data_IF_301701622128
#
_entry.id   IF_301701622128
#
_cell.length_a   1.000
_cell.length_b   1.000
_cell.length_c   1.000
_cell.angle_alpha   90.00
_cell.angle_beta   90.00
_cell.angle_gamma   90.00
#
_symmetry.space_group_name_H-M   'P 1'
#
loop_
_entity.id
_entity.type
_entity.pdbx_description
1 polymer ?
#
# COMPACT_ATOMS: atom_id res chain seq x y z
N UNK A 1 27.86 24.29 11.36
CA UNK A 1 27.96 22.78 11.03
C UNK A 1 28.90 22.12 11.72
N UNK A 2 30.17 23.07 11.95
CA UNK A 2 31.26 21.97 12.46
C UNK A 2 31.08 21.82 13.93
N UNK A 3 30.31 22.90 14.78
CA UNK A 3 29.70 22.05 15.99
C UNK A 3 28.61 21.39 16.01
N UNK A 4 27.98 21.12 15.37
CA UNK A 4 26.70 19.98 15.25
C UNK A 4 27.53 18.65 14.68
N UNK A 5 28.40 18.69 13.93
CA UNK A 5 29.45 17.63 13.78
C UNK A 5 30.15 17.44 14.79
N UNK A 6 30.95 18.15 15.42
CA UNK A 6 31.47 17.45 16.83
C UNK A 6 30.38 16.91 17.99
N UNK A 7 29.19 17.31 17.97
CA UNK A 7 28.17 16.91 18.92
C UNK A 7 27.81 15.28 18.32
N UNK A 8 27.91 15.48 17.36
CA UNK A 8 27.11 14.37 16.74
C UNK A 8 28.70 12.72 16.77
N UNK A 9 29.69 13.27 16.65
CA UNK A 9 30.89 12.58 16.44
C UNK A 9 31.45 12.13 17.93
N UNK A 10 31.25 12.89 18.99
CA UNK A 10 32.03 12.96 20.40
C UNK A 10 33.47 13.54 20.45
N UNK A 11 33.99 14.24 19.19
CA UNK A 11 34.93 14.98 18.85
C UNK A 11 35.35 15.26 17.79
N UNK A 12 36.21 16.78 17.71
CA UNK A 12 36.66 17.59 17.60
C UNK A 12 36.63 16.99 16.07
N UNK A 13 36.00 17.74 15.07
CA UNK A 13 35.78 17.86 13.50
C UNK A 13 36.43 18.89 12.92
N UNK A 14 37.77 18.73 12.11
CA UNK A 14 37.84 20.13 11.53
C UNK A 14 37.32 19.79 9.93
N UNK A 15 36.67 21.05 9.21
CA UNK A 15 35.80 21.36 8.26
C UNK A 15 37.09 21.91 7.50
N UNK A 16 37.86 21.89 6.55
CA UNK A 16 38.63 22.44 5.29
C UNK A 16 37.33 22.56 3.85
N UNK A 17 37.60 23.67 3.61
CA UNK A 17 37.62 24.03 2.27
C UNK A 17 38.08 23.86 1.43
N UNK A 18 39.13 23.69 0.62
CA UNK A 18 39.88 23.47 -0.36
C UNK A 18 40.20 24.84 -1.09
N UNK A 19 40.74 25.62 -1.36
CA UNK A 19 41.04 26.73 -2.41
C UNK A 19 41.40 26.25 -3.91
N UNK A 20 42.66 24.91 -3.78
CA UNK A 20 42.97 24.84 -5.55
C UNK A 20 43.15 23.53 -5.06
N UNK A 21 43.69 23.04 -5.90
CA UNK A 21 43.89 21.28 -6.55
C UNK A 21 43.03 20.69 -7.02
N UNK A 22 42.84 18.57 -7.24
CA UNK A 22 41.99 18.38 -7.36
C UNK A 22 40.63 18.25 -6.00
N UNK A 23 40.97 18.46 -5.15
CA UNK A 23 39.97 18.82 -4.12
C UNK A 23 39.50 19.83 -4.14
N UNK A 24 40.10 20.86 -4.54
CA UNK A 24 38.73 22.02 -5.17
C UNK A 24 37.50 21.60 -5.90
N UNK A 25 38.01 20.75 -7.34
CA UNK A 25 37.65 20.49 -8.10
C UNK A 25 36.29 19.97 -7.74
N UNK A 26 36.94 18.33 -6.76
CA UNK A 26 35.80 17.87 -6.03
C UNK A 26 34.61 18.53 -5.47
N UNK A 27 34.44 19.48 -4.72
CA UNK A 27 34.27 20.85 -4.04
C UNK A 27 33.60 21.55 -4.65
N UNK A 28 33.64 21.96 -6.07
CA UNK A 28 32.59 22.59 -7.03
C UNK A 28 31.97 21.66 -7.32
N UNK A 29 32.65 20.40 -8.04
CA UNK A 29 31.37 19.26 -8.67
C UNK A 29 30.29 18.96 -7.59
N UNK A 30 30.65 19.02 -5.75
CA UNK A 30 29.21 18.98 -5.58
C UNK A 30 29.11 19.88 -5.26
N UNK A 31 29.10 21.49 -5.08
CA UNK A 31 28.30 22.13 -5.05
C UNK A 31 27.61 22.29 -6.45
N UNK A 32 28.02 21.98 -7.67
CA UNK A 32 27.27 22.06 -8.66
C UNK A 32 26.00 20.72 -8.81
N UNK A 33 26.68 20.05 -8.35
CA UNK A 33 25.30 18.82 -8.15
C UNK A 33 24.18 19.12 -7.20
N UNK A 34 25.03 20.04 -6.25
CA UNK A 34 23.17 20.70 -5.12
C UNK A 34 22.87 21.19 -5.80
N UNK A 35 23.52 22.05 -6.27
CA UNK A 35 22.89 23.33 -7.27
C UNK A 35 21.37 22.86 -8.36
N UNK A 36 21.96 21.87 -8.89
CA UNK A 36 21.31 21.31 -9.39
C UNK A 36 20.08 20.48 -9.00
N UNK A 37 20.45 19.28 -8.41
CA UNK A 37 19.63 18.81 -7.09
C UNK A 37 18.14 19.64 -6.70
N UNK A 38 18.97 20.74 -6.25
CA UNK A 38 17.72 21.79 -5.27
C UNK A 38 16.99 22.35 -6.65
N UNK A 39 17.32 22.53 -7.45
CA UNK A 39 16.65 23.34 -8.59
C UNK A 39 15.54 22.08 -9.15
N UNK A 40 15.85 21.07 -9.63
CA UNK A 40 15.33 19.99 -9.81
C UNK A 40 14.17 19.49 -8.72
N UNK A 41 14.20 19.30 -7.89
CA UNK A 41 13.81 19.19 -6.25
C UNK A 41 12.75 20.57 -6.04
N UNK A 42 13.01 21.46 -6.56
CA UNK A 42 12.28 23.20 -6.27
C UNK A 42 11.32 22.68 -7.68
N UNK A 43 11.59 22.70 -8.66
CA UNK A 43 10.40 22.24 -9.78
C UNK A 43 9.83 21.58 -9.74
N UNK A 44 9.85 19.98 -9.10
CA UNK A 44 8.85 19.29 -8.76
C UNK A 44 7.69 19.60 -7.51
N UNK A 45 8.51 20.31 -6.94
CA UNK A 45 7.75 20.83 -5.37
C UNK A 45 6.63 21.88 -6.52
N UNK A 46 7.17 22.49 -7.04
CA UNK A 46 6.14 23.39 -7.86
C UNK A 46 5.11 23.12 -8.93
N UNK A 47 5.66 22.13 -9.59
CA UNK A 47 4.73 20.97 -9.88
C UNK A 47 3.34 20.44 -9.57
N UNK A 48 3.85 19.96 -8.29
CA UNK A 48 2.76 18.74 -7.20
C UNK A 48 2.07 19.60 -6.57
N UNK A 49 2.62 20.93 -6.23
CA UNK A 49 1.53 22.06 -5.34
C UNK A 49 0.67 22.48 -6.91
N UNK A 50 0.81 22.85 -8.17
CA UNK A 50 -0.01 23.30 -8.74
C UNK A 50 -0.98 22.44 -9.35
N UNK A 51 -0.38 20.96 -9.22
CA UNK A 51 -1.51 19.32 -9.39
C UNK A 51 -2.22 19.70 -8.47
N UNK A 52 -1.99 19.66 -7.43
CA UNK A 52 -3.08 19.49 -5.86
C UNK A 52 -4.27 21.22 -6.01
N UNK A 53 -3.65 22.12 -6.58
CA UNK A 53 -4.53 23.29 -6.64
C UNK A 53 -5.80 23.12 -8.15
N UNK A 54 -4.63 22.53 -9.16
CA UNK A 54 -6.01 22.55 -9.90
C UNK A 54 -6.97 21.38 -9.52
N UNK A 55 -6.35 19.88 -9.02
CA UNK A 55 -7.59 19.20 -8.31
C UNK A 55 -8.70 20.16 -7.31
N UNK A 56 -8.33 20.92 -6.60
CA UNK A 56 -8.95 21.91 -5.78
C UNK A 56 -10.53 22.26 -5.96
N UNK A 57 -9.70 23.45 -7.41
CA UNK A 57 -10.57 23.90 -8.61
C UNK A 57 -11.51 23.08 -9.22
N UNK A 58 -11.35 21.45 -9.61
CA UNK A 58 -11.79 20.83 -10.29
C UNK A 58 -13.13 20.21 -9.37
N UNK A 59 -12.61 20.11 -8.18
CA UNK A 59 -13.62 19.46 -7.32
C UNK A 59 -13.80 20.61 -6.14
N UNK A 60 -13.96 21.64 -6.15
CA UNK A 60 -14.83 22.92 -5.59
C UNK A 60 -14.46 22.78 -4.15
N UNK A 61 -12.80 22.42 -3.70
CA UNK A 61 -11.91 22.34 -2.69
C UNK A 61 -11.77 23.64 -2.21
N UNK A 62 -12.39 23.78 -0.86
CA UNK A 62 -11.48 25.29 -0.28
C UNK A 62 -10.35 25.67 -0.64
N UNK A 63 -9.98 24.34 0.15
CA UNK A 63 -7.99 23.95 -0.47
C UNK A 63 -7.38 22.83 -0.96
N UNK A 64 -5.85 23.15 -1.83
CA UNK A 64 -5.36 21.75 -1.83
C UNK A 64 -5.45 21.07 -1.10
N UNK A 65 -5.69 19.03 -1.67
CA UNK A 65 -5.89 18.37 -0.77
C UNK A 65 -4.28 17.63 -0.43
N UNK A 66 -3.47 17.74 0.22
CA UNK A 66 -2.91 17.36 0.75
C UNK A 66 -2.36 16.15 0.79
N UNK A 67 -3.39 15.28 1.69
CA UNK A 67 -3.45 14.21 2.30
C UNK A 67 -4.64 13.71 1.95
N UNK A 68 -4.33 12.50 0.76
CA UNK A 68 -5.62 11.82 0.15
C UNK A 68 -5.53 10.80 0.37
N UNK A 69 -6.83 9.81 0.71
CA UNK A 69 -6.75 8.32 0.88
C UNK A 69 -7.68 7.79 -0.26
N UNK A 70 -7.33 7.03 -0.78
CA UNK A 70 -8.08 6.45 -1.50
C UNK A 70 -8.58 4.45 -1.51
N UNK A 71 -9.83 4.26 -1.75
CA UNK A 71 -10.03 3.00 -1.13
C UNK A 71 -10.84 1.65 -1.95
N UNK A 72 -10.41 0.53 -2.54
CA UNK A 72 -11.25 -0.41 -3.31
C UNK A 72 -11.28 -1.57 -2.31
N UNK A 73 -12.74 -2.28 -2.44
CA UNK A 73 -12.93 -3.30 -2.09
C UNK A 73 -12.85 -4.65 -3.08
N UNK A 74 -12.09 -5.36 -2.48
CA UNK A 74 -11.30 -6.69 -3.22
C UNK A 74 -12.50 -8.11 -2.43
N UNK A 75 -12.81 -8.31 -3.11
CA UNK A 75 -13.79 -9.90 -2.59
C UNK A 75 -13.04 -11.23 -3.42
N UNK A 76 -13.41 -11.79 -2.04
CA UNK A 76 -12.99 -13.36 -2.77
C UNK A 76 -13.99 -14.68 -2.93
N UNK A 77 -13.64 -15.66 -3.63
CA UNK A 77 -14.35 -16.55 -3.92
C UNK A 77 -15.33 -17.38 -2.77
N UNK A 78 -14.45 -17.13 -1.49
CA UNK A 78 -15.24 -17.84 -0.23
C UNK A 78 -15.89 -16.91 0.55
N UNK A 79 -16.15 -15.52 0.19
CA UNK A 79 -17.13 -14.59 0.79
C UNK A 79 -16.30 -13.69 1.42
N UNK A 80 -15.38 -13.63 1.44
CA UNK A 80 -14.43 -12.71 2.46
C UNK A 80 -14.07 -11.59 1.83
N UNK A 81 -14.37 -10.05 1.86
CA UNK A 81 -14.21 -9.02 1.30
C UNK A 81 -12.76 -8.29 2.43
N UNK A 82 -11.86 -7.70 1.54
CA UNK A 82 -10.52 -6.95 2.35
C UNK A 82 -10.69 -5.54 1.20
N UNK A 83 -10.97 -4.13 1.99
CA UNK A 83 -10.86 -3.27 1.82
C UNK A 83 -9.31 -2.69 1.51
N UNK A 84 -8.61 -2.44 0.35
CA UNK A 84 -7.29 -1.89 0.33
C UNK A 84 -7.18 -0.43 0.67
N UNK A 85 -6.40 0.17 1.45
CA UNK A 85 -6.58 1.94 1.61
C UNK A 85 -5.36 2.38 1.11
N UNK A 86 -5.28 3.26 -0.01
CA UNK A 86 -3.99 3.73 -0.27
C UNK A 86 -3.97 5.58 0.28
N UNK A 87 -2.61 5.79 0.72
CA UNK A 87 -2.34 7.07 0.78
C UNK A 87 -1.55 7.93 -0.01
N UNK A 88 -2.03 8.98 -0.64
CA UNK A 88 -1.14 10.18 -1.37
C UNK A 88 -1.00 10.98 -0.24
N UNK A 89 0.63 12.14 -0.35
CA UNK A 89 0.62 12.91 0.29
C UNK A 89 1.65 13.93 -0.54
N UNK A 90 0.88 15.20 -0.31
CA UNK A 90 2.09 15.94 -1.28
C UNK A 90 1.55 15.89 -2.87
N UNK A 91 0.71 14.90 -3.90
CA UNK A 91 1.11 14.55 -4.85
C UNK A 91 1.71 12.85 -5.15
N UNK A 92 2.10 12.73 -3.77
CA UNK A 92 2.77 11.39 -4.25
C UNK A 92 1.78 10.36 -3.38
N UNK A 93 2.20 8.93 -3.41
CA UNK A 93 2.19 7.65 -3.00
C UNK A 93 2.82 7.86 -1.46
N UNK A 94 2.26 7.66 -0.63
CA UNK A 94 2.69 7.45 0.84
C UNK A 94 2.75 5.98 1.73
N UNK A 95 3.51 5.05 1.22
CA UNK A 95 3.13 3.85 1.58
C UNK A 95 2.84 3.77 2.92
N UNK A 96 4.05 4.27 4.22
CA UNK A 96 3.37 4.53 5.63
C UNK A 96 1.91 4.36 5.92
N UNK A 97 1.14 5.37 5.05
CA UNK A 97 -0.37 5.07 5.60
C UNK A 97 -1.31 4.25 4.81
N UNK A 98 -0.37 3.33 3.81
CA UNK A 98 -1.44 2.28 3.02
C UNK A 98 -2.22 1.23 4.47
N UNK A 99 -3.27 0.81 4.07
CA UNK A 99 -3.71 -0.29 5.39
C UNK A 99 -4.22 -1.29 4.70
N UNK A 100 -4.99 -2.26 4.90
CA UNK A 100 -5.95 -3.51 4.99
C UNK A 100 -7.05 -3.53 5.88
N UNK A 101 -8.21 -3.65 5.42
CA UNK A 101 -8.71 -3.71 6.60
C UNK A 101 -10.18 -4.94 6.09
N UNK A 102 -9.57 -6.40 6.68
CA UNK A 102 -10.47 -7.47 6.67
C UNK A 102 -11.69 -7.22 7.26
N UNK A 103 -13.28 -7.49 6.65
CA UNK A 103 -14.20 -7.20 6.88
C UNK A 103 -14.13 -8.25 8.46
N UNK A 104 -15.23 -7.87 9.06
CA UNK A 104 -15.44 -8.20 10.44
C UNK A 104 -16.84 -8.64 10.59
N UNK A 105 -17.58 -8.08 10.41
CA UNK A 105 -19.12 -7.75 10.83
C UNK A 105 -20.03 -8.40 9.26
N UNK A 106 -19.58 -8.00 7.88
CA UNK A 106 -20.23 -7.99 6.85
C UNK A 106 -19.86 -9.20 6.19
N UNK A 107 -20.73 -10.27 5.82
CA UNK A 107 -20.70 -11.49 5.27
C UNK A 107 -21.34 -11.32 3.96
N UNK A 108 -20.31 -12.04 3.23
CA UNK A 108 -20.52 -12.13 1.88
C UNK A 108 -19.83 -10.57 1.04
N UNK A 109 -20.25 -10.30 -0.28
CA UNK A 109 -19.55 -9.22 -1.15
C UNK A 109 -20.48 -8.54 -1.25
N UNK A 110 -20.61 -7.83 -0.23
CA UNK A 110 -21.71 -6.74 -0.38
C UNK A 110 -20.57 -5.51 0.50
N UNK A 111 -19.86 -4.53 -1.01
CA UNK A 111 -18.99 -3.35 -1.30
C UNK A 111 -19.55 -2.61 -0.81
N UNK A 112 -21.26 -1.86 -0.62
CA UNK A 112 -21.25 -0.94 -0.07
C UNK A 112 -21.42 -1.14 1.61
N UNK A 113 -21.84 -2.29 2.24
CA UNK A 113 -21.24 -2.62 3.81
C UNK A 113 -20.14 -2.53 4.07
N UNK A 114 -18.95 -3.04 3.25
CA UNK A 114 -17.92 -3.49 3.71
C UNK A 114 -17.12 -2.31 3.35
N UNK A 115 -17.33 -1.12 2.66
CA UNK A 115 -16.46 0.15 2.69
C UNK A 115 -17.50 0.77 3.60
N UNK A 116 -18.53 0.93 4.32
CA UNK A 116 -18.77 1.55 5.44
C UNK A 116 -18.20 1.30 6.20
N UNK A 117 -18.37 -0.05 6.51
CA UNK A 117 -17.51 -1.14 7.93
C UNK A 117 -16.01 0.07 7.97
N UNK A 118 -15.23 0.06 6.73
CA UNK A 118 -13.95 0.48 6.39
C UNK A 118 -13.92 2.03 7.22
N UNK A 119 -14.75 2.70 6.15
CA UNK A 119 -14.54 4.14 6.90
C UNK A 119 -15.14 4.83 8.26
N UNK A 120 -15.85 3.74 8.76
CA UNK A 120 -16.13 3.96 10.24
C UNK A 120 -14.84 3.37 11.02
N UNK A 121 -14.37 2.65 10.68
CA UNK A 121 -12.99 1.82 11.48
C UNK A 121 -12.15 3.06 11.46
N UNK A 122 -11.92 3.31 10.36
CA UNK A 122 -11.06 4.64 9.99
C UNK A 122 -11.09 5.94 10.58
N UNK A 123 -12.26 6.21 10.85
CA UNK A 123 -12.62 7.36 11.68
C UNK A 123 -13.01 7.15 13.25
N UNK A 124 -13.12 5.92 13.69
CA UNK A 124 -12.85 5.46 15.17
C UNK A 124 -11.62 5.66 15.38
N UNK A 125 -10.24 5.27 14.21
CA UNK A 125 -8.88 5.02 14.79
C UNK A 125 -8.92 6.59 14.86
N UNK A 126 -9.04 7.12 14.51
CA UNK A 126 -8.73 9.15 13.99
C UNK A 126 -9.32 9.44 15.31
N UNK A 127 -10.31 9.11 16.00
CA UNK A 127 -11.04 9.81 17.04
C UNK A 127 -9.94 9.44 18.30
N UNK A 128 -9.73 7.76 18.48
CA UNK A 128 -8.74 7.73 19.34
C UNK A 128 -7.22 7.90 19.32
N UNK A 129 -6.75 8.41 18.36
CA UNK A 129 -5.71 8.93 18.29
C UNK A 129 -5.38 10.36 18.49
N UNK A 130 -6.86 11.11 17.99
CA UNK A 130 -6.79 12.13 18.25
C UNK A 130 -7.16 12.78 19.92
N UNK A 131 -7.45 11.93 20.82
CA UNK A 131 -7.76 11.43 22.09
C UNK A 131 -6.15 11.55 22.75
N UNK A 132 -5.71 10.72 22.45
CA UNK A 132 -4.46 10.36 22.89
C UNK A 132 -3.48 11.65 22.40
N UNK A 133 -3.63 12.36 21.88
CA UNK A 133 -2.71 13.55 21.42
C UNK A 133 -3.12 14.31 22.08
N UNK A 134 -4.62 15.15 22.27
CA UNK A 134 -5.04 15.41 23.58
C UNK A 134 -4.64 15.47 24.77
N UNK A 135 -4.33 14.25 25.00
CA UNK A 135 -4.05 13.72 26.18
C UNK A 135 -2.77 13.72 26.45
N UNK A 136 -1.88 14.54 25.80
CA UNK A 136 -0.29 14.42 25.33
C UNK A 136 0.68 12.81 25.32
N UNK A 137 -0.03 12.32 24.64
CA UNK A 137 0.45 10.93 24.25
C UNK A 137 0.27 10.71 22.57
N UNK A 138 1.21 11.26 22.35
CA UNK A 138 1.49 11.74 20.51
C UNK A 138 1.56 10.51 20.13
N UNK A 139 0.88 9.96 19.03
CA UNK A 139 1.58 8.69 18.50
C UNK A 139 1.67 9.17 17.17
N UNK A 140 2.68 8.36 16.66
CA UNK A 140 3.51 8.53 15.03
C UNK A 140 2.71 7.65 14.26
N UNK A 141 1.50 6.92 14.67
CA UNK A 141 0.39 6.26 13.44
C UNK A 141 -0.48 7.06 12.75
N UNK A 142 -0.29 6.52 11.70
CA UNK A 142 -0.74 7.53 10.39
C UNK A 142 -2.07 7.60 10.79
N UNK A 143 -2.92 7.15 11.24
CA UNK A 143 -4.16 6.84 11.44
C UNK A 143 -4.49 8.37 12.03
N UNK A 144 -3.97 8.51 13.40
CA UNK A 144 -3.77 10.37 14.30
C UNK A 144 -4.08 10.98 12.99
N UNK A 145 -3.76 11.02 11.75
CA UNK A 145 -3.84 12.01 11.06
C UNK A 145 -5.08 12.00 10.02
N UNK A 146 -5.97 13.88 10.01
CA UNK A 146 -6.99 13.70 9.11
C UNK A 146 -6.89 13.99 7.70
N UNK A 147 -7.56 13.13 6.93
CA UNK A 147 -7.39 13.28 5.39
C UNK A 147 -7.90 14.57 4.85
N UNK A 148 -7.93 15.33 3.66
CA UNK A 148 -7.97 16.53 3.36
C UNK A 148 -9.50 16.10 2.16
N UNK A 149 -8.98 14.87 1.75
CA UNK A 149 -9.59 14.37 0.82
C UNK A 149 -10.30 12.85 0.70
N UNK A 150 -11.04 12.23 0.65
CA UNK A 150 -11.04 10.60 0.09
C UNK A 150 -11.89 10.40 -0.69
N UNK A 151 -11.34 9.16 -1.72
CA UNK A 151 -11.58 8.52 -3.36
C UNK A 151 -11.94 7.12 -2.93
N UNK A 152 -12.93 6.94 -3.70
CA UNK A 152 -13.49 5.55 -3.49
C UNK A 152 -13.66 5.25 -4.58
N UNK A 153 -12.66 3.71 -5.33
CA UNK A 153 -12.83 3.20 -6.71
C UNK A 153 -14.19 2.64 -6.73
N UNK A 154 -15.45 3.89 -7.02
CA UNK A 154 -16.06 3.01 -7.54
C UNK A 154 -17.89 4.07 -7.41
N UNK A 155 -18.54 3.90 -8.19
CA UNK A 155 -20.01 5.07 -8.34
C UNK A 155 -20.53 6.01 -7.15
N UNK A 156 -21.41 6.57 -7.76
CA UNK A 156 -22.13 6.77 -6.53
C UNK A 156 -22.38 6.42 -4.96
N UNK A 157 -22.63 5.04 -4.93
CA UNK A 157 -23.42 4.23 -4.11
C UNK A 157 -22.51 3.97 -3.13
N UNK A 158 -20.94 3.48 -3.42
CA UNK A 158 -20.16 3.51 -2.83
C UNK A 158 -20.14 5.11 -1.75
N UNK A 159 -19.75 5.82 -3.00
CA UNK A 159 -19.85 7.09 -2.19
C UNK A 159 -21.05 7.51 -1.09
N UNK A 160 -22.15 7.54 -1.08
CA UNK A 160 -23.11 7.13 -0.50
C UNK A 160 -23.26 6.30 0.65
N UNK A 161 -23.04 5.46 0.78
CA UNK A 161 -22.60 4.30 1.57
C UNK A 161 -21.50 4.95 2.81
N UNK A 162 -20.39 4.64 1.93
CA UNK A 162 -19.23 5.63 2.60
C UNK A 162 -19.46 7.13 3.45
N UNK A 163 -20.76 8.36 3.18
CA UNK A 163 -20.29 9.26 3.14
C UNK A 163 -21.69 9.11 4.97
N UNK A 164 -22.66 8.02 4.63
CA UNK A 164 -23.58 7.41 5.70
C UNK A 164 -22.91 6.83 6.82
N UNK A 165 -21.90 6.06 6.69
CA UNK A 165 -21.04 5.72 7.89
C UNK A 165 -20.07 6.84 8.35
N UNK A 166 -19.35 7.75 7.83
CA UNK A 166 -18.69 8.94 8.38
C UNK A 166 -19.77 10.02 8.95
N UNK A 167 -21.48 9.62 8.75
CA UNK A 167 -22.30 11.17 9.39
C UNK A 167 -21.81 11.01 11.15
N UNK A 168 -21.54 12.09 12.05
CA UNK A 168 -21.49 12.00 13.05
C UNK A 168 -20.65 11.81 13.41
N UNK A 169 -19.86 11.13 12.66
CA UNK A 169 -17.89 11.04 13.20
C UNK A 169 -17.42 11.99 12.97
N UNK A 170 -15.92 12.68 13.41
CA UNK A 170 -15.01 13.42 13.15
C UNK A 170 -14.32 13.62 11.81
N UNK A 171 -14.90 12.96 10.88
CA UNK A 171 -14.34 12.73 9.56
C UNK A 171 -15.39 13.34 8.83
N UNK A 172 -16.99 13.02 9.25
CA UNK A 172 -18.11 13.76 8.41
C UNK A 172 -17.84 14.53 7.64
N UNK A 173 -16.96 15.97 7.74
CA UNK A 173 -16.62 16.98 6.96
C UNK A 173 -15.80 16.55 6.04
N UNK A 174 -15.25 15.62 5.67
CA UNK A 174 -13.80 15.77 4.77
C UNK A 174 -14.81 15.25 3.23
N UNK A 175 -14.27 16.01 2.14
CA UNK A 175 -14.69 15.80 1.17
C UNK A 175 -14.28 14.49 0.60
N UNK A 176 -15.85 13.79 -0.07
CA UNK A 176 -15.80 12.35 -0.36
C UNK A 176 -16.46 12.27 -1.58
N UNK A 177 -15.48 11.73 -2.43
CA UNK A 177 -15.97 11.34 -3.98
C UNK A 177 -15.83 9.69 -4.67
N UNK A 178 -16.10 9.22 -6.07
CA UNK A 178 -16.03 8.41 -6.01
C UNK A 178 -15.16 8.39 -7.69
N UNK A 179 -14.31 7.75 -8.01
CA UNK A 179 -13.46 7.40 -9.55
C UNK A 179 -14.28 7.02 -10.15
N UNK A 180 -14.99 7.01 -11.20
CA UNK A 180 -16.16 6.05 -12.48
C UNK A 180 -14.71 5.62 -13.37
N UNK A 181 -15.23 4.67 -13.77
CA UNK A 181 -14.48 3.97 -14.74
C UNK A 181 -15.60 3.87 -16.12
N UNK A 182 -14.55 3.74 -17.29
CA UNK A 182 -15.41 3.52 -18.74
C UNK A 182 -15.74 2.14 -18.77
N UNK A 183 -16.14 2.14 -20.22
CA UNK A 183 -16.93 0.59 -20.26
C UNK A 183 -15.55 -0.10 -20.95
N UNK A 184 -13.98 0.79 -21.04
CA UNK A 184 -12.74 -0.22 -20.91
C UNK A 184 -12.37 0.12 -19.61
N UNK A 185 -13.20 -0.18 -18.19
CA UNK A 185 -12.19 0.01 -17.30
C UNK A 185 -10.99 1.25 -17.17
N UNK A 186 -11.09 2.72 -17.89
CA UNK A 186 -10.04 3.55 -17.69
C UNK A 186 -11.01 4.49 -16.99
N UNK A 187 -10.08 5.15 -16.06
CA UNK A 187 -11.16 6.67 -15.27
C UNK A 187 -11.60 7.26 -16.18
N UNK A 188 -12.62 7.87 -16.24
CA UNK A 188 -13.88 8.78 -16.98
C UNK A 188 -13.50 10.26 -15.99
N UNK A 189 -14.61 9.85 -14.99
CA UNK A 189 -15.04 10.76 -14.20
C UNK A 189 -14.83 10.65 -12.77
N UNK A 190 -14.70 11.69 -11.78
CA UNK A 190 -15.31 11.60 -10.77
C UNK A 190 -16.96 12.17 -10.04
N UNK A 191 -17.26 11.37 -9.13
CA UNK A 191 -18.84 11.54 -8.63
C UNK A 191 -19.28 12.14 -7.40
N UNK A 192 -20.03 12.76 -7.18
CA UNK A 192 -20.20 13.41 -6.18
C UNK A 192 -21.20 11.96 -5.38
N UNK A 193 -21.85 12.20 -3.92
CA UNK A 193 -22.67 11.71 -3.28
C UNK A 193 -23.94 11.92 -3.69
N UNK A 194 -24.10 13.04 -4.40
CA UNK A 194 -25.48 12.76 -5.36
C UNK A 194 -25.91 12.49 -7.07
N UNK A 195 -24.26 12.11 -7.13
CA UNK A 195 -24.39 11.44 -8.48
C UNK A 195 -23.85 12.16 -9.59
N UNK A 196 -23.52 13.84 -9.35
CA UNK A 196 -23.18 14.47 -10.29
C UNK A 196 -21.46 14.26 -10.37
N UNK A 197 -21.60 13.66 -11.99
CA UNK A 197 -19.98 13.95 -12.43
C UNK A 197 -19.50 14.97 -12.74
N UNK A 198 -18.24 14.79 -12.30
CA UNK A 198 -17.57 16.16 -12.41
C UNK A 198 -16.19 15.63 -13.71
N UNK A 199 -16.35 16.09 -14.45
CA UNK A 199 -15.30 16.03 -15.93
C UNK A 199 -13.92 16.28 -15.92
N UNK A 200 -13.11 15.38 -15.77
CA UNK A 200 -11.84 15.16 -15.24
C UNK A 200 -10.88 15.52 -16.25
N UNK A 201 -11.26 15.02 -17.95
CA UNK A 201 -10.87 14.90 -19.04
C UNK A 201 -9.99 16.39 -19.58
N UNK A 202 -10.96 17.30 -18.86
CA UNK A 202 -10.59 18.78 -19.42
C UNK A 202 -9.01 19.17 -19.15
N UNK A 203 -8.53 18.72 -17.94
CA UNK A 203 -7.39 19.21 -17.20
C UNK A 203 -6.25 17.88 -17.43
N UNK A 204 -5.58 17.64 -18.11
CA UNK A 204 -4.87 16.38 -18.36
C UNK A 204 -3.44 16.20 -16.79
N UNK A 205 -3.10 16.90 -16.46
CA UNK A 205 -2.39 17.09 -15.35
C UNK A 205 -3.69 15.83 -13.95
N UNK A 206 -4.60 17.22 -13.85
CA UNK A 206 -5.70 16.49 -12.77
C UNK A 206 -5.99 15.16 -13.20
N UNK A 207 -6.60 14.51 -14.09
CA UNK A 207 -6.97 13.58 -15.22
C UNK A 207 -5.50 12.60 -14.76
N UNK A 208 -4.82 12.40 -15.15
CA UNK A 208 -3.25 11.45 -15.04
C UNK A 208 -3.59 11.27 -13.13
N UNK A 209 -3.25 12.12 -12.76
CA UNK A 209 -3.05 12.09 -11.15
C UNK A 209 -4.29 11.42 -10.36
N UNK A 210 -5.51 11.59 -10.56
CA UNK A 210 -6.62 10.84 -10.52
C UNK A 210 -6.32 8.99 -10.82
N UNK A 211 -5.92 8.75 -12.17
CA UNK A 211 -6.00 7.50 -12.85
C UNK A 211 -4.89 7.25 -12.14
N UNK A 212 -3.77 7.87 -11.38
CA UNK A 212 -2.75 7.20 -10.66
C UNK A 212 -2.92 6.90 -9.56
N UNK A 213 -3.65 7.70 -8.94
CA UNK A 213 -4.39 7.02 -7.80
C UNK A 213 -5.63 5.91 -8.03
N UNK A 214 -6.42 5.67 -8.77
CA UNK A 214 -7.19 4.74 -8.70
C UNK A 214 -6.32 3.60 -9.35
N UNK A 215 -5.28 3.54 -10.36
CA UNK A 215 -4.72 2.23 -10.18
C UNK A 215 -3.52 1.68 -9.46
N UNK A 216 -3.10 2.78 -8.76
CA UNK A 216 -2.61 2.22 -7.17
C UNK A 216 -3.13 2.03 -5.81
N UNK A 217 -4.50 2.04 -5.83
CA UNK A 217 -5.49 1.49 -4.98
C UNK A 217 -6.29 -0.06 -5.45
N UNK A 218 -5.75 0.43 -6.74
CA UNK A 218 -6.50 -1.30 -7.54
C UNK A 218 -5.65 -2.16 -7.44
N UNK A 219 -4.20 -1.73 -7.63
CA UNK A 219 -3.10 -2.18 -7.46
C UNK A 219 -2.91 -2.97 -6.30
N UNK A 220 -2.75 -2.29 -5.39
CA UNK A 220 -2.84 -2.62 -3.90
C UNK A 220 -3.54 -3.86 -2.95
N UNK A 221 -5.19 -3.30 -3.55
CA UNK A 221 -6.41 -4.17 -2.70
C UNK A 221 -6.22 -6.06 -3.54
N UNK A 222 -5.74 -5.93 -5.09
CA UNK A 222 -5.91 -6.93 -5.68
C UNK A 222 -4.40 -7.54 -5.35
N UNK A 223 -3.19 -6.57 -5.27
CA UNK A 223 -1.62 -7.38 -5.01
C UNK A 223 -2.11 -8.51 -3.74
N UNK A 224 -2.97 -8.03 -2.25
CA UNK A 224 -3.33 -8.88 -1.17
C UNK A 224 -4.39 -9.90 -1.80
N UNK A 225 -5.26 -9.91 -2.57
CA UNK A 225 -6.05 -10.86 -3.46
C UNK A 225 -5.04 -12.35 -3.91
N UNK A 226 -3.98 -11.49 -4.27
CA UNK A 226 -3.14 -12.70 -5.53
C UNK A 226 -2.44 -13.05 -4.58
N UNK A 227 -1.91 -12.41 -3.45
CA UNK A 227 -0.96 -13.37 -2.15
C UNK A 227 -1.58 -14.22 -1.67
N UNK A 228 -2.83 -13.99 -1.09
CA UNK A 228 -3.76 -15.11 -0.80
C UNK A 228 -3.86 -16.08 -1.61
N UNK A 229 -4.33 -15.98 -2.43
CA UNK A 229 -4.85 -16.86 -3.81
C UNK A 229 -3.68 -17.60 -3.77
N UNK A 230 -2.11 -17.31 -4.15
CA UNK A 230 -1.23 -18.17 -4.02
C UNK A 230 -1.40 -19.53 -2.98
N UNK A 231 -1.11 -18.41 -1.50
CA UNK A 231 -1.29 -19.27 -0.58
C UNK A 231 -1.88 -20.32 -0.33
N UNK A 232 -3.34 -19.96 -0.30
CA UNK A 232 -4.69 -21.16 -1.01
C UNK A 232 -3.87 -22.24 -1.84
N UNK A 233 -3.41 -21.52 -2.94
CA UNK A 233 -3.28 -22.97 -3.43
C UNK A 233 -1.84 -23.55 -3.60
N UNK A 234 -0.85 -23.03 -2.70
CA UNK A 234 -0.06 -23.88 -2.09
C UNK A 234 0.12 -24.69 -0.93
N UNK A 235 -1.25 -24.52 -0.33
CA UNK A 235 -1.38 -25.44 0.65
C UNK A 235 -2.62 -26.62 0.64
N UNK A 236 -3.10 -25.96 -0.69
CA UNK A 236 -4.00 -27.16 -1.38
C UNK A 236 -2.70 -28.09 -2.35
N UNK A 237 -1.91 -27.87 -2.94
CA UNK A 237 -1.24 -28.89 -3.49
C UNK A 237 -0.51 -29.54 -2.47
N UNK A 238 -0.26 -28.99 -1.39
CA UNK A 238 0.96 -29.63 -0.33
C UNK A 238 -0.51 -30.82 0.89
N UNK A 239 -1.57 -30.63 0.86
CA UNK A 239 -2.83 -31.19 1.53
C UNK A 239 -3.02 -31.75 0.36
N UNK A 240 -2.76 -32.57 -0.12
CA UNK A 240 -2.87 -33.82 -1.48
C UNK A 240 -2.02 -34.66 -1.03
N UNK A 241 -0.96 -34.17 -0.34
CA UNK A 241 0.15 -35.57 0.02
C UNK A 241 -0.43 -36.07 1.26
N UNK A 242 -0.53 -37.66 1.62
CA UNK A 242 -1.29 -38.43 2.50
C UNK A 242 -0.73 -37.80 3.61
N UNK A 243 -0.87 -37.38 4.85
CA UNK A 243 -0.61 -37.05 6.28
C UNK A 243 -0.31 -35.59 6.25
N UNK A 244 -0.33 -34.75 5.18
CA UNK A 244 -0.19 -33.19 5.57
C UNK A 244 -1.73 -32.84 5.50
N UNK A 245 -1.79 -32.32 6.84
CA UNK A 245 -3.05 -31.74 6.99
C UNK A 245 -2.55 -29.88 6.89
N UNK A 246 -3.65 -29.17 6.98
CA UNK A 246 -3.42 -27.57 6.71
C UNK A 246 -2.65 -27.06 7.79
N UNK A 247 -2.25 -27.19 8.83
CA UNK A 247 -1.40 -26.57 9.68
C UNK A 247 -0.29 -27.18 9.69
N UNK A 248 0.57 -28.48 8.94
CA UNK A 248 1.89 -29.18 8.43
C UNK A 248 1.77 -28.44 6.69
N UNK A 249 0.93 -28.21 5.64
CA UNK A 249 1.47 -27.09 5.07
C UNK A 249 1.51 -25.75 4.97
N UNK A 250 0.97 -25.16 5.97
CA UNK A 250 1.21 -24.00 6.32
C UNK A 250 2.84 -23.71 6.98
N UNK A 251 3.19 -24.51 8.10
CA UNK A 251 4.51 -24.79 8.76
C UNK A 251 5.75 -25.12 7.53
N UNK A 252 5.57 -26.16 6.45
CA UNK A 252 6.47 -25.94 5.46
C UNK A 252 6.31 -24.86 4.58
N UNK A 253 5.23 -24.54 4.13
CA UNK A 253 5.21 -22.97 3.49
C UNK A 253 6.02 -21.91 4.04
N UNK A 254 6.07 -21.82 5.79
CA UNK A 254 6.68 -20.73 6.43
C UNK A 254 8.13 -21.05 5.97
N UNK A 255 8.35 -22.24 6.48
CA UNK A 255 10.04 -22.83 5.97
C UNK A 255 10.69 -22.36 4.52
N UNK A 256 10.26 -23.20 4.04
CA UNK A 256 10.58 -22.98 2.53
C UNK A 256 10.30 -21.66 1.99
N UNK A 257 9.54 -21.52 1.77
CA UNK A 257 8.71 -20.10 1.17
C UNK A 257 7.90 -20.46 -0.27
N UNK A 258 7.87 -21.30 -0.77
CA UNK A 258 6.78 -21.92 -1.88
C UNK A 258 6.99 -23.77 -2.09
N UNK A 259 6.20 -23.87 -2.70
CA UNK A 259 5.66 -26.06 -3.12
C UNK A 259 6.86 -26.11 -3.91
N UNK A 260 7.31 -25.26 -4.60
CA UNK A 260 8.60 -25.58 -5.59
C UNK A 260 10.01 -25.64 -4.75
N UNK A 261 10.52 -25.13 -3.24
CA UNK A 261 11.56 -25.31 -2.27
C UNK A 261 11.10 -26.94 -1.78
N UNK A 262 10.35 -27.31 -1.16
CA UNK A 262 9.70 -28.04 -0.35
C UNK A 262 9.59 -29.36 -1.44
N UNK A 263 9.28 -29.47 -2.63
CA UNK A 263 9.92 -30.57 -4.05
C UNK A 263 11.06 -30.77 -3.57
N UNK A 264 11.74 -29.88 -3.92
CA UNK A 264 13.07 -29.83 -3.75
C UNK A 264 14.16 -29.89 -2.85
N UNK A 265 13.26 -29.82 -1.71
CA UNK A 265 14.23 -30.31 -0.54
C UNK A 265 14.62 -31.42 0.30
N UNK A 266 15.13 -32.07 0.66
CA UNK A 266 15.60 -33.25 1.17
C UNK A 266 15.06 -33.94 2.26
N UNK A 267 14.55 -35.08 2.46
CA UNK A 267 14.02 -35.77 3.67
C UNK A 267 14.06 -34.98 5.06
N UNK A 268 15.95 -34.95 5.60
CA UNK A 268 16.58 -34.36 6.10
C UNK A 268 15.77 -32.77 6.52
N UNK A 269 16.11 -32.18 5.80
CA UNK A 269 15.72 -31.06 5.72
C UNK A 269 13.57 -30.89 6.12
N UNK A 270 12.80 -31.75 5.30
CA UNK A 270 11.49 -31.66 5.75
C UNK A 270 11.31 -31.70 7.19
N UNK A 271 12.29 -32.65 7.49
CA UNK A 271 12.05 -33.19 9.09
C UNK A 271 12.34 -32.02 10.02
N UNK A 272 13.47 -30.93 10.10
CA UNK A 272 13.15 -30.09 10.35
C UNK A 272 11.82 -29.08 10.70
N UNK A 273 10.66 -29.48 9.86
CA UNK A 273 9.49 -28.41 10.12
C UNK A 273 9.08 -29.10 11.04
N UNK A 274 8.31 -28.12 11.72
CA UNK A 274 7.73 -28.09 13.01
C UNK A 274 6.33 -28.63 12.55
N UNK A 275 6.25 -30.44 13.23
CA UNK A 275 4.84 -31.25 12.91
C UNK A 275 5.20 -32.34 11.89
N UNK A 276 6.24 -32.04 11.62
CA UNK A 276 7.05 -33.09 10.05
C UNK A 276 7.75 -33.92 10.84
N UNK A 277 7.51 -35.23 10.96
CA UNK A 277 8.23 -36.65 11.34
C UNK A 277 8.81 -36.75 10.23
N UNK A 278 10.04 -38.01 10.44
CA UNK A 278 11.02 -39.09 9.43
C UNK A 278 9.93 -39.36 8.36
N UNK A 279 9.09 -40.14 9.11
CA UNK A 279 8.15 -41.09 8.19
C UNK A 279 6.95 -39.69 7.14
N UNK A 280 6.85 -38.98 7.72
CA UNK A 280 5.69 -37.76 6.75
C UNK A 280 6.92 -36.87 6.08
N UNK A 281 7.92 -36.76 6.39
CA UNK A 281 8.97 -35.93 5.53
C UNK A 281 9.33 -36.81 3.96
N UNK A 282 9.89 -38.31 4.78
CA UNK A 282 9.50 -39.41 3.34
C UNK A 282 8.68 -39.43 2.69
N UNK A 283 7.54 -39.30 2.94
CA UNK A 283 6.20 -39.42 2.14
C UNK A 283 5.87 -37.99 1.53
N UNK A 284 6.22 -37.16 1.81
CA UNK A 284 6.53 -35.58 1.29
C UNK A 284 7.22 -35.83 -0.20
N UNK A 285 8.23 -36.35 0.39
CA UNK A 285 9.68 -36.37 -0.74
C UNK A 285 9.65 -37.31 -1.72
N UNK A 286 8.67 -38.37 -0.97
CA UNK A 286 8.35 -39.45 -2.51
C UNK A 286 7.19 -38.78 -3.37
N UNK A 287 6.19 -38.31 -2.70
CA UNK A 287 5.04 -37.70 -3.60
C UNK A 287 5.53 -37.06 -4.70
N UNK A 288 6.50 -35.75 -4.67
CA UNK A 288 7.01 -34.81 -5.85
C UNK A 288 7.77 -35.43 -6.06
N UNK A 289 7.60 -36.14 -7.71
CA UNK A 289 8.87 -36.74 -8.41
C UNK A 289 9.96 -35.87 -8.47
N UNK A 290 11.25 -35.78 -8.37
CA UNK A 290 12.42 -34.69 -8.19
C UNK A 290 12.65 -34.22 -9.90
N UNK A 291 12.73 -33.44 -10.37
CA UNK A 291 12.96 -32.99 -11.67
C UNK A 291 14.02 -32.90 -11.96
N UNK A 292 14.10 -34.22 -12.58
CA UNK A 292 15.78 -34.23 -13.41
C UNK A 292 15.99 -33.33 -14.43
N UNK A 293 16.00 -31.49 -14.14
CA UNK A 293 16.55 -30.93 -15.40
C UNK A 293 17.90 -30.43 -14.82
N UNK A 294 18.79 -31.00 -14.56
CA UNK A 294 20.03 -30.59 -14.42
C UNK A 294 21.13 -31.92 -14.52
N UNK A 295 21.08 -33.10 -15.47
CA UNK A 295 22.47 -33.53 -15.50
C UNK A 295 22.89 -33.46 -16.80
N UNK A 296 23.39 -31.99 -17.30
CA UNK A 296 24.45 -31.88 -17.90
C UNK A 296 25.67 -32.94 -18.16
N UNK A 297 25.36 -34.01 -19.12
CA UNK A 297 26.88 -34.61 -18.93
C UNK A 297 28.04 -34.06 -19.55
N UNK A 298 29.51 -34.18 -19.14
CA UNK A 298 30.25 -33.22 -19.49
C UNK A 298 30.81 -34.22 -20.78
N UNK A 299 30.79 -34.00 -21.94
CA UNK A 299 31.52 -34.36 -23.29
C UNK A 299 32.71 -34.20 -23.08
#
# INVERSE_FOLDING_TARGET
MQQALNEKRGSEVQLYVPQRGDKAHLVEMAHTNAVERLARESGRYAREEKLLDELAQVLGLPKPPRTIESYDISNWGDGTSVCGMVTFRDGKPYKAGYRKFKMKTVAGTDDYASLAETVSRRAAEYEKYSEMAANGEPSSNYFGQKPDLLLMDGGRGQVSAAKAALAGTALADIPLYGMVKDDHHRTRAIVDSEGREIAINMNRGTFTFVTAIQDETHRFANAYRKQQMKQKSYSSTLTEVPGVGPKTAKALLTQFKSVGAVKDATPDQLENTPGVGRQLAQTIYDYFPVSYTHLTLPT
#
